data_IF_256655121482
#
_entry.id   IF_256655121482
#
_cell.length_a   1.000
_cell.length_b   1.000
_cell.length_c   1.000
_cell.angle_alpha   90.00
_cell.angle_beta   90.00
_cell.angle_gamma   90.00
#
_symmetry.space_group_name_H-M   'P 1'
#
loop_
_entity.id
_entity.type
_entity.pdbx_description
1 polymer ?
#
# COMPACT_ATOMS: atom_id res chain seq x y z
N UNK A 1 -16.60 6.80 7.91
CA UNK A 1 -16.02 5.44 7.67
C UNK A 1 -14.13 5.51 8.24
N UNK A 2 -13.50 5.70 9.28
CA UNK A 2 -12.41 5.71 9.75
C UNK A 2 -11.65 4.86 9.09
N UNK A 3 -10.51 5.08 8.24
CA UNK A 3 -9.87 4.11 7.65
C UNK A 3 -8.86 3.42 8.75
N UNK A 4 -9.02 2.50 9.30
CA UNK A 4 -8.17 2.14 10.20
C UNK A 4 -6.97 1.38 9.49
N UNK A 5 -5.72 1.52 10.00
CA UNK A 5 -4.34 1.45 9.48
C UNK A 5 -4.44 0.00 10.74
N UNK A 6 -3.89 -1.35 10.13
CA UNK A 6 -3.39 -2.53 10.34
C UNK A 6 -2.51 -2.69 11.87
N UNK A 7 -1.91 -2.07 12.36
CA UNK A 7 -1.01 -1.72 12.96
C UNK A 7 -1.66 -1.46 14.63
N UNK A 8 -2.78 -0.81 14.76
CA UNK A 8 -3.24 -0.75 15.89
C UNK A 8 -4.19 -2.33 16.29
N UNK A 9 -4.24 -3.36 15.06
CA UNK A 9 -5.22 -4.36 15.73
C UNK A 9 -4.05 -5.05 16.29
N UNK A 10 -2.99 -5.17 15.99
CA UNK A 10 -1.79 -6.29 16.74
C UNK A 10 -1.76 -5.33 18.55
N UNK A 11 -1.39 -4.33 17.99
CA UNK A 11 -1.40 -3.75 19.76
C UNK A 11 -2.64 -3.64 20.45
N UNK A 12 -3.85 -3.56 19.46
CA UNK A 12 -4.96 -3.56 20.39
C UNK A 12 -5.45 -5.17 21.47
N UNK A 13 -4.91 -6.33 20.75
CA UNK A 13 -4.95 -7.37 20.45
C UNK A 13 -3.82 -7.72 21.86
N UNK A 14 -2.62 -7.40 22.13
CA UNK A 14 -1.32 -7.46 22.85
C UNK A 14 -2.30 -6.45 24.22
N UNK A 15 -2.58 -5.29 23.78
CA UNK A 15 -3.00 -4.91 25.42
C UNK A 15 -4.18 -5.70 25.64
N UNK A 16 -4.88 -6.55 25.25
CA UNK A 16 -5.80 -6.64 25.82
C UNK A 16 -5.53 -8.30 26.26
N UNK A 17 -4.77 -8.75 25.80
CA UNK A 17 -4.43 -9.96 26.58
C UNK A 17 -3.39 -9.45 27.50
N UNK A 18 -2.57 -8.15 28.18
CA UNK A 18 -2.24 -8.08 28.79
C UNK A 18 -2.96 -7.29 30.30
N UNK A 19 -4.16 -6.75 30.06
CA UNK A 19 -5.17 -6.40 30.96
C UNK A 19 -5.59 -7.88 31.55
N UNK A 20 -6.39 -9.08 30.48
CA UNK A 20 -6.61 -10.42 31.01
C UNK A 20 -5.54 -10.61 32.20
N UNK A 21 -4.39 -10.30 31.70
CA UNK A 21 -3.34 -11.62 32.61
C UNK A 21 -2.96 -10.32 33.85
N UNK A 22 -3.14 -9.22 33.83
CA UNK A 22 -3.29 -7.89 35.16
C UNK A 22 -4.48 -8.57 35.91
N UNK A 23 -5.57 -8.25 35.01
CA UNK A 23 -6.81 -8.99 36.25
C UNK A 23 -6.76 -10.72 36.57
N UNK A 24 -6.34 -11.39 36.02
CA UNK A 24 -6.18 -12.65 36.43
C UNK A 24 -5.78 -12.59 37.41
N UNK A 25 -4.16 -12.06 37.73
CA UNK A 25 -2.95 -11.32 38.30
C UNK A 25 -3.46 -10.56 39.85
N UNK A 26 -4.19 -9.61 39.45
CA UNK A 26 -4.85 -8.85 40.86
C UNK A 26 -5.97 -10.12 41.38
N UNK A 27 -6.66 -10.96 40.79
CA UNK A 27 -7.55 -12.09 41.30
C UNK A 27 -7.01 -12.81 42.06
N UNK A 28 -5.78 -13.55 41.78
CA UNK A 28 -5.41 -14.67 42.15
C UNK A 28 -4.44 -14.23 43.62
N UNK A 29 -4.30 -13.09 43.71
CA UNK A 29 -4.03 -12.30 45.47
C UNK A 29 -4.86 -12.52 46.22
N UNK A 30 -6.34 -12.29 46.07
CA UNK A 30 -6.92 -12.27 47.24
C UNK A 30 -8.08 -13.69 47.27
N UNK A 31 -8.24 -14.51 45.71
CA UNK A 31 -8.70 -15.65 45.91
C UNK A 31 -8.02 -17.09 46.09
N UNK A 32 -8.75 -18.14 46.73
CA UNK A 32 -7.75 -19.13 45.90
C UNK A 32 -7.70 -19.55 44.53
N UNK A 33 -6.24 -20.03 44.62
CA UNK A 33 -5.95 -20.09 43.04
C UNK A 33 -6.75 -21.00 42.48
N UNK A 34 -7.33 -21.82 42.80
CA UNK A 34 -8.43 -23.07 42.08
C UNK A 34 -8.89 -22.70 41.50
N UNK A 35 -9.86 -21.17 42.02
CA UNK A 35 -11.36 -20.62 41.36
C UNK A 35 -11.05 -19.38 40.77
N UNK A 36 -9.61 -18.90 40.68
CA UNK A 36 -9.70 -18.09 39.63
C UNK A 36 -10.02 -17.69 38.07
N UNK A 37 -10.30 -18.47 37.95
CA UNK A 37 -10.66 -19.12 36.32
C UNK A 37 -12.34 -18.94 36.55
N UNK A 38 -13.11 -19.46 37.48
CA UNK A 38 -14.22 -19.58 37.77
C UNK A 38 -14.73 -18.02 38.20
N UNK A 39 -13.72 -17.88 39.02
CA UNK A 39 -14.28 -15.96 38.85
C UNK A 39 -14.53 -15.03 38.26
N UNK A 40 -13.07 -14.89 37.15
CA UNK A 40 -13.26 -14.69 35.77
C UNK A 40 -14.33 -14.93 34.83
N UNK A 41 -14.91 -15.60 34.20
CA UNK A 41 -15.64 -16.18 34.20
C UNK A 41 -17.34 -15.72 34.64
N UNK A 42 -17.27 -15.85 35.73
CA UNK A 42 -18.44 -14.86 36.37
C UNK A 42 -18.57 -13.98 35.55
N UNK A 43 -17.50 -12.67 35.99
CA UNK A 43 -17.61 -11.28 36.24
C UNK A 43 -17.74 -11.38 34.86
N UNK A 44 -17.35 -12.35 33.71
CA UNK A 44 -17.35 -11.85 32.25
C UNK A 44 -18.91 -11.94 31.94
N UNK A 45 -19.39 -13.03 32.55
CA UNK A 45 -21.15 -13.37 32.04
C UNK A 45 -21.72 -12.61 32.80
N UNK A 46 -21.70 -11.87 34.33
CA UNK A 46 -22.25 -10.82 34.93
C UNK A 46 -22.08 -9.66 34.31
N UNK A 47 -21.18 -9.23 33.59
CA UNK A 47 -20.71 -7.75 33.03
C UNK A 47 -21.41 -7.91 31.22
N UNK A 48 -22.29 -9.01 30.39
CA UNK A 48 -22.86 -8.94 29.44
C UNK A 48 -24.17 -8.20 29.73
N UNK A 49 -24.54 -8.35 30.44
CA UNK A 49 -25.82 -7.09 29.99
C UNK A 49 -25.39 -5.67 29.84
N UNK A 50 -24.19 -4.92 30.48
CA UNK A 50 -23.67 -3.63 30.86
C UNK A 50 -23.04 -3.69 29.49
N UNK A 51 -22.82 -4.59 28.71
CA UNK A 51 -21.70 -4.44 27.65
C UNK A 51 -23.11 -4.88 26.11
N UNK A 52 -24.12 -5.09 26.63
CA UNK A 52 -25.17 -5.63 25.50
C UNK A 52 -26.19 -4.18 25.57
N UNK A 53 -26.90 -3.80 24.23
CA UNK A 53 -26.48 -3.37 22.69
C UNK A 53 -26.09 -2.44 22.82
N UNK A 54 -24.26 -2.59 22.56
CA UNK A 54 -23.64 -0.94 22.91
C UNK A 54 -23.08 -1.09 20.82
N UNK A 55 -23.33 -0.72 19.70
CA UNK A 55 -23.34 -0.88 18.62
C UNK A 55 -21.46 -0.89 18.17
N UNK A 56 -20.88 -0.02 19.08
CA UNK A 56 -19.52 0.48 18.65
C UNK A 56 -18.57 -0.81 18.99
N UNK A 57 -18.72 -1.55 19.18
CA UNK A 57 -18.29 -3.09 19.85
C UNK A 57 -17.95 -3.98 19.16
N UNK A 58 -18.61 -4.05 17.90
CA UNK A 58 -18.26 -4.48 16.36
C UNK A 58 -17.68 -6.11 16.77
N UNK A 59 -16.54 -5.77 15.99
CA UNK A 59 -15.66 -7.67 15.79
C UNK A 59 -14.97 -7.84 17.16
N UNK A 60 -14.78 -6.72 18.47
CA UNK A 60 -14.60 -7.47 19.83
C UNK A 60 -15.02 -8.59 19.98
N UNK A 61 -16.47 -8.74 19.53
CA UNK A 61 -17.33 -9.85 19.70
C UNK A 61 -16.42 -11.44 19.69
N UNK A 62 -15.29 -11.40 18.61
CA UNK A 62 -14.98 -12.70 18.65
C UNK A 62 -13.90 -12.56 19.64
N UNK A 63 -13.56 -12.02 20.79
CA UNK A 63 -12.71 -11.86 21.93
C UNK A 63 -13.75 -12.75 22.82
N UNK A 64 -14.88 -11.99 23.13
CA UNK A 64 -16.07 -12.64 23.75
C UNK A 64 -16.15 -14.21 23.64
N UNK A 65 -16.31 -14.38 22.63
CA UNK A 65 -16.78 -15.83 21.89
C UNK A 65 -15.75 -17.22 22.51
N UNK A 66 -14.10 -16.63 22.58
CA UNK A 66 -13.54 -17.71 22.98
C UNK A 66 -13.81 -18.11 24.10
N UNK A 67 -14.08 -17.17 24.98
CA UNK A 67 -15.18 -17.31 26.75
C UNK A 67 -16.35 -18.20 26.47
N UNK A 68 -17.02 -18.35 25.79
CA UNK A 68 -17.94 -19.39 25.81
C UNK A 68 -16.80 -20.88 25.16
N UNK A 69 -15.75 -20.80 24.54
CA UNK A 69 -15.68 -22.38 24.09
C UNK A 69 -14.58 -22.68 25.11
N UNK A 70 -13.80 -21.89 26.12
CA UNK A 70 -13.24 -22.12 27.10
C UNK A 70 -14.28 -22.64 28.14
N UNK A 71 -15.38 -21.80 28.24
CA UNK A 71 -16.63 -22.01 29.20
C UNK A 71 -17.25 -23.45 29.04
N UNK A 72 -17.40 -24.10 27.67
CA UNK A 72 -18.06 -24.94 26.88
C UNK A 72 -17.00 -26.30 26.85
N UNK A 73 -15.24 -26.11 27.02
CA UNK A 73 -14.25 -27.52 26.99
C UNK A 73 -14.47 -27.46 28.55
N UNK A 74 -15.20 -26.81 29.76
CA UNK A 74 -14.99 -26.51 31.20
C UNK A 74 -16.54 -27.70 31.54
N UNK A 75 -17.31 -27.35 30.66
CA UNK A 75 -18.76 -27.86 30.79
C UNK A 75 -19.38 -29.08 30.98
N UNK A 76 -18.26 -30.27 30.55
CA UNK A 76 -18.41 -31.39 30.99
C UNK A 76 -17.75 -32.53 31.79
N UNK A 77 -17.28 -31.17 33.29
CA UNK A 77 -16.50 -31.78 34.35
C UNK A 77 -17.67 -32.21 35.49
N UNK A 78 -17.99 -33.45 35.70
CA UNK A 78 -18.30 -33.77 37.04
C UNK A 78 -18.18 -33.35 37.98
N UNK A 79 -18.35 -32.85 39.21
CA UNK A 79 -18.25 -32.22 40.48
C UNK A 79 -17.54 -33.21 41.23
N UNK A 80 -16.92 -34.45 41.06
CA UNK A 80 -16.80 -35.29 41.92
C UNK A 80 -15.50 -36.41 42.06
N UNK A 81 -14.61 -36.19 41.22
CA UNK A 81 -13.39 -37.01 40.84
C UNK A 81 -11.94 -36.03 40.76
N UNK A 82 -11.26 -36.19 42.50
CA UNK A 82 -9.81 -35.48 42.18
C UNK A 82 -8.84 -36.29 41.59
N UNK A 83 -8.61 -36.20 40.18
CA UNK A 83 -7.44 -36.60 39.65
C UNK A 83 -6.61 -35.15 38.91
N UNK A 84 -5.39 -35.02 39.03
CA UNK A 84 -4.85 -33.87 38.84
C UNK A 84 -4.63 -33.46 37.14
N UNK A 85 -4.79 -34.18 36.10
CA UNK A 85 -4.93 -33.82 35.14
C UNK A 85 -6.08 -33.46 34.49
N UNK A 86 -6.04 -32.08 34.90
CA UNK A 86 -7.53 -31.07 34.13
C UNK A 86 -6.83 -29.82 33.41
N UNK A 87 -7.61 -29.71 32.55
CA UNK A 87 -8.06 -28.81 31.90
C UNK A 87 -8.38 -27.14 32.58
N UNK A 88 -7.50 -27.25 34.09
CA UNK A 88 -7.41 -25.84 34.38
C UNK A 88 -6.64 -24.82 33.36
N UNK A 89 -7.62 -23.50 34.13
CA UNK A 89 -6.44 -22.17 33.62
C UNK A 89 -5.37 -22.07 34.43
N UNK A 90 -4.89 -22.94 34.63
CA UNK A 90 -3.41 -23.17 35.35
C UNK A 90 -2.56 -24.27 34.61
N UNK A 91 -2.98 -24.51 33.46
CA UNK A 91 -2.34 -25.02 32.43
C UNK A 91 -2.09 -23.97 31.40
N UNK A 92 -2.60 -23.19 30.89
CA UNK A 92 -2.46 -22.02 30.38
C UNK A 92 -1.42 -21.28 30.83
N UNK A 93 -1.13 -21.23 32.30
CA UNK A 93 -0.07 -20.81 32.83
C UNK A 93 1.40 -21.58 33.48
N UNK A 94 1.86 -23.37 32.58
CA UNK A 94 3.02 -23.98 33.28
C UNK A 94 3.77 -23.06 32.05
N UNK A 95 5.03 -23.42 32.21
CA UNK A 95 6.32 -23.24 31.71
C UNK A 95 6.47 -23.03 30.25
N UNK A 96 5.83 -24.07 28.87
CA UNK A 96 5.79 -23.87 27.47
C UNK A 96 4.69 -22.45 26.98
N UNK A 97 3.65 -22.07 27.81
CA UNK A 97 3.02 -21.08 27.27
C UNK A 97 3.37 -19.78 28.25
N UNK A 98 4.45 -19.71 29.14
CA UNK A 98 5.54 -18.34 29.42
C UNK A 98 6.44 -18.14 28.06
N UNK A 99 6.99 -19.27 27.72
CA UNK A 99 7.79 -19.27 26.54
C UNK A 99 7.26 -18.47 25.52
N UNK A 100 5.64 -19.55 24.93
CA UNK A 100 4.44 -18.28 24.12
C UNK A 100 4.49 -17.31 24.53
N UNK A 101 4.06 -16.84 25.68
CA UNK A 101 4.08 -15.41 25.76
C UNK A 101 4.96 -14.35 25.77
N UNK A 102 6.14 -14.85 25.94
CA UNK A 102 7.45 -14.02 25.60
C UNK A 102 7.43 -14.33 24.30
N UNK A 103 7.43 -15.55 23.54
CA UNK A 103 7.30 -15.22 21.88
C UNK A 103 6.60 -14.57 21.47
N UNK A 104 5.00 -14.14 21.40
CA UNK A 104 3.97 -13.22 21.17
C UNK A 104 4.84 -11.24 21.89
N UNK A 105 5.22 -11.34 22.68
CA UNK A 105 5.68 -10.40 23.45
C UNK A 105 7.44 -9.59 22.51
N UNK A 106 7.74 -10.31 22.18
CA UNK A 106 9.20 -10.46 21.41
C UNK A 106 8.74 -10.33 19.94
N UNK A 107 8.00 -10.87 19.13
CA UNK A 107 7.42 -11.02 17.87
C UNK A 107 6.58 -9.81 17.91
N UNK A 108 5.55 -9.39 18.74
CA UNK A 108 5.29 -7.79 18.57
C UNK A 108 5.90 -6.71 18.52
N UNK A 109 7.27 -6.82 19.62
CA UNK A 109 8.03 -5.73 19.84
C UNK A 109 8.87 -5.57 18.48
N UNK A 110 9.65 -6.84 18.02
CA UNK A 110 9.63 -6.78 16.98
C UNK A 110 9.20 -6.51 15.52
N UNK A 111 8.22 -6.46 15.81
CA UNK A 111 7.02 -6.38 14.70
C UNK A 111 6.92 -4.44 14.37
N UNK A 112 6.47 -4.01 16.06
CA UNK A 112 6.49 -2.71 16.17
C UNK A 112 7.78 -1.96 15.56
N UNK A 113 9.04 -2.87 15.86
CA UNK A 113 10.61 -2.08 15.80
C UNK A 113 10.53 -2.06 14.20
N UNK A 114 10.00 -3.13 13.18
CA UNK A 114 10.26 -3.45 12.41
C UNK A 114 9.14 -2.21 11.09
N UNK A 115 8.19 -1.58 11.87
CA UNK A 115 7.41 -0.56 11.71
C UNK A 115 7.81 0.62 11.66
N UNK A 116 8.91 1.26 12.63
CA UNK A 116 9.65 2.14 13.17
C UNK A 116 10.59 2.82 11.67
N UNK A 117 10.20 1.98 10.29
CA UNK A 117 10.61 2.78 9.19
C UNK A 117 10.08 2.89 8.07
N UNK A 118 8.96 3.27 8.28
CA UNK A 118 8.02 3.85 7.06
C UNK A 118 8.81 5.12 7.08
N UNK A 119 9.36 4.93 5.81
CA UNK A 119 10.07 6.48 5.13
C UNK A 119 8.92 7.49 5.16
N UNK A 120 9.29 8.93 5.38
CA UNK A 120 8.37 10.03 5.67
C UNK A 120 8.04 9.93 3.81
N UNK A 121 6.39 10.39 3.83
CA UNK A 121 5.90 10.53 2.53
C UNK A 121 6.89 11.08 1.62
N UNK A 122 6.47 10.81 0.38
CA UNK A 122 7.39 11.50 -0.81
C UNK A 122 6.57 12.94 -0.90
N UNK A 123 8.05 14.26 -0.90
CA UNK A 123 7.33 15.27 -1.46
C UNK A 123 7.96 15.62 -2.98
N UNK A 124 7.18 16.75 -3.48
CA UNK A 124 7.27 17.18 -4.59
C UNK A 124 8.84 17.57 -5.06
N UNK A 125 9.64 18.07 -3.95
CA UNK A 125 11.10 18.16 -3.96
C UNK A 125 11.89 16.87 -4.41
N UNK A 126 11.28 15.59 -3.59
CA UNK A 126 11.94 14.49 -4.02
C UNK A 126 11.72 14.28 -5.43
N UNK A 127 11.06 15.00 -6.31
CA UNK A 127 10.90 14.57 -7.90
C UNK A 127 12.34 15.91 -8.65
N UNK A 128 12.93 16.45 -7.86
CA UNK A 128 13.49 18.34 -8.38
C UNK A 128 14.55 17.33 -9.80
N UNK A 129 15.08 16.13 -9.04
CA UNK A 129 16.16 15.26 -10.18
C UNK A 129 15.69 15.24 -11.86
N UNK A 130 14.51 15.14 -11.99
CA UNK A 130 14.01 15.63 -13.21
C UNK A 130 13.64 16.86 -14.29
N UNK A 131 13.99 17.84 -13.43
CA UNK A 131 13.94 19.21 -13.34
C UNK A 131 15.16 19.65 -14.94
N UNK A 132 13.83 20.25 -15.82
CA UNK A 132 14.95 20.46 -17.04
C UNK A 132 14.36 20.35 -18.26
N UNK A 133 15.29 20.86 -19.44
CA UNK A 133 14.67 19.98 -20.82
C UNK A 133 16.11 19.13 -20.73
N UNK A 134 15.18 17.87 -21.75
CA UNK A 134 15.56 16.48 -21.91
C UNK A 134 15.63 16.40 -23.54
N UNK A 135 16.41 16.39 -24.12
CA UNK A 135 16.20 15.74 -25.81
C UNK A 135 17.18 14.76 -26.55
N UNK A 136 16.25 13.54 -27.36
CA UNK A 136 17.31 13.09 -28.22
C UNK A 136 16.61 12.00 -28.86
N UNK A 137 16.55 10.99 -29.19
CA UNK A 137 15.78 9.69 -30.13
C UNK A 137 15.05 8.94 -29.69
N UNK A 138 14.20 8.91 -29.86
CA UNK A 138 13.45 7.37 -29.81
C UNK A 138 12.89 6.67 -30.89
N UNK A 139 12.47 5.23 -31.03
CA UNK A 139 11.60 4.35 -31.88
C UNK A 139 10.20 4.26 -31.08
N UNK A 140 9.63 4.14 -32.19
CA UNK A 140 8.12 3.96 -32.25
C UNK A 140 8.06 2.55 -33.07
N UNK A 141 7.08 1.37 -32.13
CA UNK A 141 6.89 0.38 -32.35
C UNK A 141 5.31 -0.09 -32.01
N UNK A 142 4.16 -1.07 -33.16
CA UNK A 142 3.41 -1.63 -32.42
C UNK A 142 2.95 -2.36 -33.29
N UNK A 143 2.02 -3.68 -33.07
CA UNK A 143 1.96 -4.81 -33.83
C UNK A 143 1.66 -4.49 -35.19
N UNK A 144 0.60 -3.41 -34.81
CA UNK A 144 -0.24 -3.02 -36.31
C UNK A 144 0.36 -1.71 -37.35
N UNK A 145 1.66 -1.36 -37.04
CA UNK A 145 2.13 -0.40 -37.32
C UNK A 145 3.43 -0.17 -37.83
N UNK A 146 4.13 0.11 -38.89
CA UNK A 146 5.63 -0.08 -39.24
C UNK A 146 6.03 0.69 -38.08
N UNK A 147 7.51 0.35 -37.67
CA UNK A 147 8.03 0.66 -36.83
C UNK A 147 8.88 2.31 -36.82
N UNK A 148 8.96 3.00 -36.11
CA UNK A 148 9.42 4.67 -37.02
C UNK A 148 10.15 5.63 -36.19
N UNK A 149 11.49 6.16 -35.92
CA UNK A 149 12.09 7.14 -35.61
C UNK A 149 11.22 8.58 -35.31
N UNK A 150 11.94 9.09 -34.24
CA UNK A 150 11.50 10.15 -33.69
C UNK A 150 12.54 11.04 -32.82
N UNK A 151 12.53 12.53 -33.37
CA UNK A 151 13.41 13.36 -32.05
C UNK A 151 11.92 13.70 -31.24
N UNK A 152 12.69 13.79 -29.71
CA UNK A 152 12.03 14.22 -28.79
C UNK A 152 12.28 15.23 -27.93
N UNK A 153 11.82 16.06 -27.21
CA UNK A 153 11.90 17.20 -26.29
C UNK A 153 11.06 17.31 -25.05
N UNK A 154 11.31 16.85 -23.65
CA UNK A 154 10.60 16.77 -22.30
C UNK A 154 11.30 18.05 -22.07
N UNK A 155 10.15 18.74 -21.24
CA UNK A 155 11.09 20.00 -20.77
C UNK A 155 9.47 19.55 -18.92
N UNK A 156 10.58 19.54 -18.02
CA UNK A 156 10.08 19.87 -16.63
C UNK A 156 10.20 20.78 -15.87
N UNK A 157 9.23 21.40 -15.64
CA UNK A 157 9.61 22.85 -14.95
C UNK A 157 8.89 22.89 -13.28
N UNK A 158 9.77 22.50 -12.52
CA UNK A 158 9.12 22.85 -10.97
C UNK A 158 8.81 24.37 -10.63
N UNK A 159 7.42 24.60 -9.98
CA UNK A 159 7.08 25.66 -9.30
C UNK A 159 6.96 25.86 -7.86
N UNK A 160 7.55 24.97 -7.24
CA UNK A 160 7.33 24.80 -5.60
C UNK A 160 5.94 23.98 -5.45
N UNK A 161 5.26 23.67 -6.57
CA UNK A 161 3.82 23.29 -5.85
C UNK A 161 3.34 21.80 -6.82
N UNK A 162 3.84 21.98 -8.37
CA UNK A 162 3.50 21.06 -9.10
C UNK A 162 4.83 20.93 -10.08
N UNK A 163 4.89 19.82 -11.35
CA UNK A 163 6.04 19.99 -12.35
C UNK A 163 4.94 19.80 -13.53
N UNK A 164 5.25 21.23 -14.19
CA UNK A 164 5.05 21.36 -15.33
C UNK A 164 5.63 20.01 -16.40
N UNK A 165 4.77 19.57 -17.29
CA UNK A 165 5.43 18.72 -18.17
C UNK A 165 4.95 18.90 -19.76
N UNK A 166 5.94 18.99 -20.51
CA UNK A 166 6.01 19.15 -22.10
C UNK A 166 6.55 18.49 -22.61
N UNK A 167 5.60 17.65 -23.82
CA UNK A 167 6.45 16.65 -24.69
C UNK A 167 6.07 17.33 -26.23
N UNK A 168 7.09 17.14 -27.21
CA UNK A 168 7.13 17.49 -28.24
C UNK A 168 8.32 16.35 -28.69
N UNK A 169 7.51 15.96 -29.91
CA UNK A 169 8.24 14.51 -30.91
C UNK A 169 8.06 15.42 -32.07
N UNK A 170 9.42 15.42 -33.81
CA UNK A 170 9.41 15.58 -34.42
C UNK A 170 10.21 14.34 -35.29
N UNK A 171 9.53 14.26 -36.59
CA UNK A 171 10.26 13.05 -37.51
C UNK A 171 11.55 13.62 -37.98
N UNK A 172 12.34 12.58 -38.07
CA UNK A 172 13.90 12.52 -38.25
C UNK A 172 13.92 13.11 -39.49
N UNK A 173 13.49 12.78 -40.37
CA UNK A 173 13.72 12.83 -41.47
C UNK A 173 13.13 14.15 -42.40
N UNK A 174 12.57 14.76 -41.85
CA UNK A 174 11.99 15.91 -42.17
C UNK A 174 11.81 17.25 -41.14
N UNK A 175 11.59 16.93 -40.27
CA UNK A 175 11.60 17.72 -38.80
C UNK A 175 10.50 17.81 -38.57
N UNK A 176 9.26 17.61 -39.22
CA UNK A 176 7.98 18.05 -38.65
C UNK A 176 7.15 17.25 -37.73
N UNK A 177 6.54 18.21 -37.11
CA UNK A 177 5.40 18.02 -35.82
C UNK A 177 4.93 16.54 -35.83
N UNK A 178 5.19 15.56 -34.84
CA UNK A 178 4.63 14.27 -34.83
C UNK A 178 3.57 13.93 -33.75
N UNK A 179 3.83 14.32 -32.80
CA UNK A 179 3.33 14.17 -31.15
C UNK A 179 3.36 15.27 -30.60
N UNK A 180 2.30 16.03 -30.05
CA UNK A 180 2.88 16.84 -28.45
C UNK A 180 1.87 16.02 -27.25
N UNK A 181 2.05 16.44 -26.52
CA UNK A 181 1.57 16.25 -25.35
C UNK A 181 1.96 17.45 -23.81
N UNK A 182 1.22 17.49 -23.11
CA UNK A 182 1.30 18.60 -21.97
C UNK A 182 0.50 18.24 -20.69
N UNK A 183 1.13 18.75 -19.17
CA UNK A 183 0.35 18.24 -18.26
C UNK A 183 1.04 18.33 -17.14
N UNK A 184 0.59 18.06 -16.04
CA UNK A 184 1.55 18.10 -14.78
C UNK A 184 1.91 17.00 -13.63
N UNK A 185 2.62 16.75 -13.09
CA UNK A 185 3.19 15.75 -12.13
C UNK A 185 2.72 16.65 -11.03
N UNK A 186 2.41 15.61 -10.07
CA UNK A 186 1.94 16.41 -8.68
C UNK A 186 2.05 15.38 -7.78
N UNK A 187 2.60 15.71 -5.93
CA UNK A 187 2.97 14.82 -5.26
C UNK A 187 1.30 15.17 -3.91
N UNK A 188 1.01 14.37 -3.46
CA UNK A 188 0.11 14.11 -3.11
C UNK A 188 0.15 14.32 -1.06
N UNK A 189 -0.67 14.76 -0.07
CA UNK A 189 0.45 14.72 0.82
C UNK A 189 0.29 13.27 1.13
N UNK A 190 -0.35 12.42 1.17
CA UNK A 190 -0.21 10.60 1.43
C UNK A 190 1.59 10.01 0.53
N UNK A 191 1.75 11.27 -0.35
CA UNK A 191 3.34 10.80 -0.60
C UNK A 191 3.11 9.59 -2.13
N UNK A 192 1.80 9.75 -2.43
CA UNK A 192 1.13 9.12 -3.91
C UNK A 192 1.67 10.63 -4.95
N UNK A 193 1.93 9.87 -6.06
CA UNK A 193 2.37 10.69 -6.74
C UNK A 193 1.36 10.49 -8.80
N UNK A 194 0.99 11.59 -9.08
CA UNK A 194 -0.01 11.76 -9.72
C UNK A 194 0.28 11.93 -11.31
N UNK A 195 -0.10 11.93 -12.46
CA UNK A 195 0.38 12.54 -13.39
C UNK A 195 -1.00 12.77 -14.22
N UNK A 196 -1.33 13.75 -14.66
CA UNK A 196 -2.18 14.39 -15.46
C UNK A 196 -1.91 15.08 -16.98
N UNK A 197 -2.46 14.13 -18.42
CA UNK A 197 -1.86 14.83 -19.23
C UNK A 197 -2.90 15.04 -20.28
N UNK A 198 -2.95 15.72 -21.45
CA UNK A 198 -3.62 16.02 -22.46
C UNK A 198 -2.62 16.16 -23.70
N UNK A 199 -3.12 15.37 -24.90
CA UNK A 199 -2.56 14.58 -25.88
C UNK A 199 -3.01 15.41 -27.16
N UNK A 200 -2.30 16.07 -28.55
CA UNK A 200 -2.82 16.59 -29.42
C UNK A 200 -3.82 15.68 -30.09
N UNK A 201 -3.76 14.25 -29.65
CA UNK A 201 -4.89 13.56 -30.42
C UNK A 201 -6.07 13.63 -29.94
N UNK A 202 -6.37 14.83 -29.00
CA UNK A 202 -7.87 14.85 -28.25
C UNK A 202 -7.97 14.20 -27.19
N UNK A 203 -7.19 13.33 -26.41
CA UNK A 203 -6.97 12.24 -25.40
C UNK A 203 -6.39 13.05 -24.20
N UNK A 204 -7.18 12.87 -22.91
CA UNK A 204 -6.72 13.20 -22.01
C UNK A 204 -6.81 12.00 -20.99
N UNK A 205 -5.53 11.65 -19.99
CA UNK A 205 -4.90 10.30 -19.23
C UNK A 205 -4.67 11.18 -18.17
N UNK A 206 -4.80 10.24 -16.91
CA UNK A 206 -4.72 10.07 -15.91
C UNK A 206 -3.62 9.03 -15.23
N UNK A 207 -2.90 9.14 -14.58
CA UNK A 207 -2.13 7.99 -13.99
C UNK A 207 -1.64 8.45 -12.83
N UNK A 208 -1.21 7.14 -11.60
CA UNK A 208 -1.09 6.63 -10.35
C UNK A 208 0.43 6.69 -10.96
N UNK A 209 1.44 6.85 -10.27
CA UNK A 209 2.91 6.93 -10.16
C UNK A 209 3.79 6.75 -8.72
N UNK A 210 4.51 6.20 -8.60
CA UNK A 210 5.71 5.22 -8.00
C UNK A 210 7.04 5.79 -8.07
N UNK A 211 7.94 6.06 -7.26
CA UNK A 211 9.70 6.64 -7.20
C UNK A 211 10.23 5.12 -7.04
N UNK A 212 11.01 4.95 -7.27
CA UNK A 212 12.26 3.93 -7.23
C UNK A 212 13.49 4.67 -7.17
N UNK A 213 13.93 4.94 -6.07
CA UNK A 213 15.29 5.20 -5.94
C UNK A 213 16.43 4.26 -5.87
N UNK A 214 17.57 3.94 -6.57
CA UNK A 214 18.54 2.90 -5.87
C UNK A 214 19.30 3.47 -6.47
N UNK A 215 20.25 4.11 -5.70
CA UNK A 215 21.86 4.80 -6.01
C UNK A 215 21.97 5.44 -7.14
N UNK A 216 22.56 6.19 -7.79
CA UNK A 216 22.40 6.62 -9.34
C UNK A 216 21.46 6.33 -9.89
N UNK A 217 20.43 5.70 -9.63
CA UNK A 217 19.23 5.55 -10.88
C UNK A 217 17.96 5.99 -10.45
N UNK A 218 17.10 6.65 -10.86
CA UNK A 218 15.82 7.05 -9.97
C UNK A 218 15.05 6.68 -11.35
N UNK A 219 13.44 6.35 -11.11
CA UNK A 219 12.95 5.78 -11.88
C UNK A 219 11.34 5.92 -11.49
N UNK A 220 10.73 6.43 -12.52
CA UNK A 220 9.44 7.00 -12.26
C UNK A 220 8.32 6.44 -12.89
N UNK A 221 8.05 5.60 -12.56
CA UNK A 221 7.08 4.57 -12.96
C UNK A 221 5.31 5.47 -13.21
N UNK A 222 4.36 4.98 -13.96
CA UNK A 222 3.14 5.66 -13.83
C UNK A 222 2.51 4.48 -14.88
N UNK A 223 1.37 4.56 -13.99
CA UNK A 223 -0.10 3.48 -14.17
C UNK A 223 -1.11 4.49 -14.73
N UNK A 224 -1.50 4.15 -15.87
CA UNK A 224 -3.07 4.74 -15.93
C UNK A 224 -4.16 4.18 -15.53
N UNK A 225 -4.82 4.92 -14.33
CA UNK A 225 -6.44 4.91 -14.25
C UNK A 225 -7.24 5.40 -14.52
N UNK A 226 -7.19 6.15 -15.28
CA UNK A 226 -8.31 7.17 -16.34
C UNK A 226 -7.97 7.63 -17.73
N UNK A 227 -8.90 7.39 -18.46
CA UNK A 227 -8.52 8.13 -19.78
C UNK A 227 -10.06 9.02 -20.25
N UNK A 228 -9.97 9.98 -21.19
CA UNK A 228 -10.61 10.28 -21.80
C UNK A 228 -10.67 11.22 -23.51
N UNK A 229 -11.70 11.18 -23.96
CA UNK A 229 -11.56 11.67 -25.25
C UNK A 229 -12.42 12.19 -26.19
N UNK A 230 -12.18 13.16 -26.91
CA UNK A 230 -13.03 13.86 -27.74
C UNK A 230 -13.64 12.84 -28.72
N UNK A 231 -14.77 13.14 -29.55
CA UNK A 231 -15.62 12.41 -30.73
C UNK A 231 -15.17 11.95 -31.86
N UNK A 232 -13.97 12.78 -31.74
CA UNK A 232 -13.24 12.78 -33.23
C UNK A 232 -11.74 12.12 -33.07
N UNK A 233 -11.41 11.66 -31.83
CA UNK A 233 -9.98 11.23 -31.44
C UNK A 233 -10.18 9.86 -32.28
N UNK A 234 -9.05 9.23 -32.97
CA UNK A 234 -8.52 8.54 -33.99
C UNK A 234 -8.60 6.75 -33.36
N UNK A 235 -9.65 5.76 -33.81
CA UNK A 235 -9.17 4.42 -33.37
C UNK A 235 -8.00 4.12 -34.01
N UNK A 236 -7.10 3.13 -33.34
CA UNK A 236 -7.74 2.11 -32.08
C UNK A 236 -7.62 3.08 -31.57
N UNK A 237 -8.71 2.50 -30.55
CA UNK A 237 -8.52 3.69 -28.87
C UNK A 237 -7.92 2.88 -28.13
N UNK A 238 -6.54 3.74 -27.01
CA UNK A 238 -5.76 3.18 -25.91
C UNK A 238 -7.00 2.99 -25.06
N UNK A 239 -6.74 1.87 -24.70
CA UNK A 239 -7.84 1.56 -23.26
C UNK A 239 -6.63 1.71 -22.24
N UNK A 240 -5.30 1.25 -22.06
CA UNK A 240 -4.53 1.13 -21.07
C UNK A 240 -3.35 1.79 -21.33
N UNK A 241 -2.20 2.45 -20.43
CA UNK A 241 -1.22 2.48 -20.57
C UNK A 241 0.18 3.02 -19.58
N UNK A 242 1.18 2.31 -19.89
CA UNK A 242 2.09 2.39 -18.82
C UNK A 242 3.35 3.18 -19.26
N UNK A 243 3.72 3.75 -18.15
CA UNK A 243 5.17 4.99 -18.31
C UNK A 243 6.05 5.04 -17.56
N UNK A 244 7.23 4.98 -18.02
CA UNK A 244 8.57 4.84 -16.85
C UNK A 244 9.67 5.93 -17.30
N UNK A 245 9.91 7.14 -16.63
CA UNK A 245 11.56 7.70 -16.64
C UNK A 245 11.89 7.29 -16.17
N UNK A 246 13.27 6.88 -16.82
CA UNK A 246 14.57 6.17 -15.93
C UNK A 246 15.46 6.84 -15.90
N UNK A 247 16.26 7.43 -14.63
CA UNK A 247 17.42 8.62 -15.08
C UNK A 247 18.40 7.84 -14.44
N UNK A 248 19.27 7.73 -15.44
CA UNK A 248 20.54 7.06 -14.65
C UNK A 248 21.65 8.29 -14.69
N UNK A 249 22.78 8.74 -13.60
CA UNK A 249 23.73 9.19 -13.60
C UNK A 249 23.64 10.87 -13.50
N UNK A 250 22.28 10.78 -13.46
CA UNK A 250 21.57 12.55 -13.08
C UNK A 250 21.17 12.95 -14.73
N UNK A 251 21.76 12.50 -16.02
CA UNK A 251 21.75 13.32 -17.05
C UNK A 251 21.55 12.74 -18.04
N UNK A 252 21.58 11.16 -18.01
CA UNK A 252 21.06 10.26 -18.96
C UNK A 252 19.73 10.21 -18.59
N UNK A 253 18.35 9.81 -19.05
CA UNK A 253 16.72 9.73 -19.64
C UNK A 253 16.33 8.65 -20.23
N UNK A 254 16.06 7.64 -20.30
CA UNK A 254 15.29 6.46 -20.79
C UNK A 254 13.99 6.85 -21.00
N UNK A 255 12.96 6.87 -21.48
CA UNK A 255 11.62 6.79 -21.55
C UNK A 255 11.06 5.71 -22.44
N UNK A 256 10.17 4.86 -21.46
CA UNK A 256 9.58 3.84 -21.82
C UNK A 256 7.94 3.86 -21.51
N UNK A 257 7.32 3.91 -22.97
CA UNK A 257 5.70 3.62 -22.94
C UNK A 257 5.20 2.96 -23.40
N UNK A 258 4.37 1.39 -22.87
CA UNK A 258 3.71 0.50 -23.18
C UNK A 258 1.90 1.00 -23.20
N UNK A 259 1.61 0.82 -24.26
CA UNK A 259 -0.25 0.66 -24.36
C UNK A 259 -0.85 -0.32 -24.75
N UNK A 260 -1.60 -0.30 -24.42
CA UNK A 260 -3.23 -1.67 -24.63
C UNK A 260 -4.49 -0.52 -25.83
N UNK A 261 -4.89 -1.09 -26.83
CA UNK A 261 -5.51 -0.71 -27.52
C UNK A 261 -6.92 -1.46 -27.50
N UNK A 262 -7.90 -1.11 -28.15
CA UNK A 262 -9.20 -2.00 -28.40
C UNK A 262 -9.41 -3.00 -29.29
N UNK A 263 -7.81 -2.65 -30.06
CA UNK A 263 -7.82 -4.02 -31.36
C UNK A 263 -6.74 -4.74 -30.62
N UNK A 264 -5.78 -4.38 -29.59
CA UNK A 264 -4.85 -5.44 -28.83
C UNK A 264 -4.99 -4.89 -27.83
N UNK A 265 -5.15 -5.76 -26.68
CA UNK A 265 -5.87 -5.50 -24.97
C UNK A 265 -4.65 -5.65 -24.04
N UNK A 266 -3.33 -6.36 -25.20
CA UNK A 266 -2.22 -6.50 -23.73
C UNK A 266 -1.54 -5.50 -24.16
N UNK A 267 -1.05 -4.75 -22.73
CA UNK A 267 0.17 -3.98 -22.92
C UNK A 267 1.35 -4.20 -23.49
N UNK A 268 1.74 -3.64 -24.33
CA UNK A 268 3.08 -3.88 -25.49
C UNK A 268 3.86 -2.85 -25.13
N UNK A 269 4.93 -2.61 -26.09
CA UNK A 269 5.77 -1.61 -26.31
C UNK A 269 5.34 -0.65 -27.34
N UNK A 270 5.31 0.63 -27.14
CA UNK A 270 4.92 1.73 -28.34
C UNK A 270 6.17 2.23 -28.84
N UNK A 271 6.68 3.00 -27.23
CA UNK A 271 7.51 3.94 -27.78
C UNK A 271 9.01 3.62 -26.13
N UNK A 272 9.95 3.87 -26.97
CA UNK A 272 11.56 3.27 -26.10
C UNK A 272 12.41 4.93 -26.48
N UNK A 273 12.78 5.71 -25.95
CA UNK A 273 13.83 6.96 -26.37
C UNK A 273 15.11 6.98 -24.81
N UNK A 274 15.70 7.69 -25.47
CA UNK A 274 17.12 7.82 -24.79
C UNK A 274 17.11 9.70 -24.76
N UNK A 275 17.19 10.11 -23.82
CA UNK A 275 17.06 11.61 -24.31
C UNK A 275 18.29 11.87 -23.09
N UNK A 276 19.35 13.06 -23.34
CA UNK A 276 20.06 13.49 -22.21
C UNK A 276 19.26 14.84 -21.97
N UNK A 277 20.01 15.55 -20.97
CA UNK A 277 20.08 16.44 -20.14
C UNK A 277 20.64 17.82 -20.89
N UNK A 278 19.68 19.02 -21.43
CA UNK A 278 20.54 19.85 -21.79
C UNK A 278 21.08 20.70 -21.11
#
# INVERSE_FOLDING_TARGET
MAKFKLANWGAMIAICACYILIAGGIMACIYPRQFVGIYSIVVGVVLLPLLWPVPWLGKLKAIFQQYYVAAFLCLGTNITDYNPIRLSVLTFFEVPTIIGGISLGLAGIINSAMTTTAAAPLKITDLSFINGEWSGNGKGIYPTIKSFEYTEVLKFTFNGKQIEYNQTSNNVANGGLMHFESGFIRVLPTGKIELNVVQSSGVADHYEGTLDNSGDKQTLFFKMTGISRTPTAKSPHVTNATRRFTITNGNEMNVYFEMATTTHPDLVEHLNSNLKKK
#
